data_IF_365375058726
#
_entry.id   IF_365375058726
#
_cell.length_a   1.000
_cell.length_b   1.000
_cell.length_c   1.000
_cell.angle_alpha   90.00
_cell.angle_beta   90.00
_cell.angle_gamma   90.00
#
_symmetry.space_group_name_H-M   'P 1'
#
loop_
_entity.id
_entity.type
_entity.pdbx_description
1 polymer ?
#
# COMPACT_ATOMS: atom_id res chain seq x y z
N UNK A 1 -6.40 9.77 24.23
CA UNK A 1 -6.88 8.39 23.57
C UNK A 1 -5.80 7.90 22.77
N UNK A 2 -5.41 6.97 22.97
CA UNK A 2 -4.37 5.94 22.94
C UNK A 2 -4.77 5.19 21.55
N UNK A 3 -4.19 5.18 20.63
CA UNK A 3 -4.13 4.26 19.25
C UNK A 3 -3.00 2.98 19.58
N UNK A 4 -3.58 1.77 18.67
CA UNK A 4 -3.21 0.40 18.47
C UNK A 4 -2.24 0.06 17.42
N UNK A 5 -1.78 -0.33 17.27
CA UNK A 5 -0.62 -1.11 16.17
C UNK A 5 -1.87 -2.05 15.94
N UNK A 6 -2.33 -2.59 14.45
CA UNK A 6 -2.72 -3.78 14.69
C UNK A 6 -1.52 -5.09 14.60
N UNK A 7 -0.42 -5.07 15.27
CA UNK A 7 0.26 -5.92 15.84
C UNK A 7 -0.27 -6.50 17.05
N UNK A 8 -0.20 -4.99 17.99
CA UNK A 8 -0.46 -4.97 19.71
C UNK A 8 -1.80 -5.54 19.58
N UNK A 9 -2.75 -5.07 18.44
CA UNK A 9 -4.32 -6.10 18.74
C UNK A 9 -3.97 -7.83 18.35
N UNK A 10 -2.70 -8.12 17.82
CA UNK A 10 -2.95 -10.01 17.70
C UNK A 10 -2.31 -10.28 18.68
N UNK A 11 -1.19 -9.65 19.32
CA UNK A 11 -0.08 -9.92 20.24
C UNK A 11 -0.81 -9.90 21.57
N UNK A 12 -2.55 -9.30 21.94
CA UNK A 12 -3.02 -9.30 22.64
C UNK A 12 -3.70 -10.45 23.00
N UNK A 13 -3.15 -11.23 24.05
CA UNK A 13 -4.17 -12.53 23.80
C UNK A 13 -4.65 -12.39 25.29
N UNK A 14 -5.08 -11.13 25.67
CA UNK A 14 -6.27 -11.21 26.74
C UNK A 14 -7.68 -11.58 26.29
N UNK A 15 -8.93 -11.35 26.70
CA UNK A 15 -10.20 -11.40 26.36
C UNK A 15 -10.57 -9.80 26.00
N UNK A 16 -10.84 -10.12 25.00
CA UNK A 16 -11.09 -8.58 24.15
C UNK A 16 -12.32 -8.52 22.78
N UNK A 17 -12.81 -7.24 22.79
CA UNK A 17 -14.03 -7.13 21.38
C UNK A 17 -13.15 -6.62 20.43
N UNK A 18 -13.33 -7.02 18.93
CA UNK A 18 -12.99 -6.63 17.88
C UNK A 18 -14.34 -5.69 17.67
N UNK A 19 -14.11 -4.45 16.80
CA UNK A 19 -15.54 -4.40 16.14
C UNK A 19 -15.14 -3.42 14.79
N UNK A 20 -15.78 -3.65 13.63
CA UNK A 20 -15.58 -3.42 12.55
C UNK A 20 -16.59 -2.74 12.28
N UNK A 21 -16.42 -0.89 11.88
CA UNK A 21 -17.08 -0.01 11.93
C UNK A 21 -17.56 0.20 10.13
N UNK A 22 -17.17 -0.22 9.26
CA UNK A 22 -16.85 0.08 7.99
C UNK A 22 -18.81 -0.56 7.97
N UNK A 23 -18.16 -0.13 5.98
CA UNK A 23 -20.02 -0.80 5.56
C UNK A 23 -20.36 -2.43 5.67
N UNK A 24 -21.38 -2.59 5.20
CA UNK A 24 -21.63 -3.96 5.90
C UNK A 24 -21.25 -4.87 4.61
N UNK A 25 -21.58 -4.31 3.39
CA UNK A 25 -20.34 -5.00 2.04
C UNK A 25 -19.49 -5.21 2.04
N UNK A 26 -18.30 -4.38 2.74
CA UNK A 26 -17.07 -4.57 3.31
C UNK A 26 -16.78 -5.32 4.30
N UNK A 27 -17.12 -5.13 5.37
CA UNK A 27 -17.27 -6.08 6.29
C UNK A 27 -17.79 -7.79 5.95
N UNK A 28 -18.90 -8.12 5.28
CA UNK A 28 -18.59 -9.74 4.71
C UNK A 28 -17.95 -9.56 2.96
N UNK A 29 -17.85 -9.02 2.82
CA UNK A 29 -16.35 -9.44 1.78
C UNK A 29 -15.05 -9.50 2.13
N UNK A 30 -14.74 -9.34 3.56
CA UNK A 30 -13.35 -9.55 3.87
C UNK A 30 -13.25 -8.64 5.92
N UNK A 31 -12.98 -9.51 6.98
CA UNK A 31 -12.89 -8.45 8.11
C UNK A 31 -11.71 -9.41 9.07
N UNK A 32 -11.94 -8.45 10.49
CA UNK A 32 -11.10 -9.36 10.74
C UNK A 32 -10.94 -10.09 12.00
N UNK A 33 -10.61 -11.35 11.89
CA UNK A 33 -11.01 -12.60 12.50
C UNK A 33 -11.53 -12.49 13.83
N UNK A 34 -12.84 -12.65 13.98
CA UNK A 34 -13.87 -12.86 15.60
C UNK A 34 -14.31 -11.28 15.49
N UNK A 35 -14.29 -10.31 14.44
CA UNK A 35 -14.92 -9.13 14.75
C UNK A 35 -16.34 -8.86 14.45
N UNK A 36 -16.84 -8.53 15.32
CA UNK A 36 -18.42 -8.30 14.58
C UNK A 36 -18.60 -6.89 14.12
N UNK A 37 -19.34 -6.64 13.68
CA UNK A 37 -20.25 -5.45 12.90
C UNK A 37 -20.71 -4.52 13.30
N UNK A 38 -20.70 -3.21 13.87
CA UNK A 38 -21.61 -2.56 13.99
C UNK A 38 -20.94 -1.08 13.17
N UNK A 39 -21.63 -0.73 11.97
CA UNK A 39 -21.89 0.55 11.31
C UNK A 39 -21.38 1.80 11.96
N UNK A 40 -20.62 2.61 11.55
CA UNK A 40 -20.30 3.63 12.13
C UNK A 40 -20.80 4.79 12.84
N UNK A 41 -22.23 4.74 11.58
CA UNK A 41 -23.25 5.73 11.66
C UNK A 41 -24.29 5.50 12.93
N UNK A 42 -24.39 4.23 12.93
CA UNK A 42 -25.35 3.63 13.93
C UNK A 42 -24.32 3.43 15.23
N UNK A 43 -23.36 3.45 15.58
CA UNK A 43 -22.32 2.80 16.72
C UNK A 43 -22.79 3.15 18.09
N UNK A 44 -23.23 5.00 18.58
CA UNK A 44 -23.67 5.45 19.21
C UNK A 44 -25.94 4.72 19.36
N UNK A 45 -25.98 4.04 18.64
CA UNK A 45 -27.40 3.65 19.31
C UNK A 45 -27.39 1.98 19.40
N UNK A 46 -26.09 1.38 19.28
CA UNK A 46 -26.12 0.31 19.65
C UNK A 46 -24.73 0.24 20.78
N UNK A 47 -24.78 0.96 21.41
CA UNK A 47 -23.60 0.57 22.65
C UNK A 47 -23.86 -0.45 23.72
N UNK A 48 -24.93 -0.77 23.33
CA UNK A 48 -25.48 -2.29 24.66
C UNK A 48 -24.58 -2.99 24.28
N UNK A 49 -24.23 -3.48 22.68
CA UNK A 49 -23.33 -4.43 21.83
C UNK A 49 -21.94 -4.08 22.65
N UNK A 50 -21.93 -2.47 23.72
CA UNK A 50 -20.07 -2.64 23.63
C UNK A 50 -19.85 -2.96 25.07
N UNK A 51 -18.81 -3.69 25.39
CA UNK A 51 -18.58 -4.28 26.93
C UNK A 51 -18.11 -3.13 27.02
N UNK A 52 -17.76 -2.88 28.85
CA UNK A 52 -17.10 -2.20 29.56
C UNK A 52 -15.95 -2.63 30.41
N UNK A 53 -16.37 -3.83 30.79
CA UNK A 53 -15.27 -4.73 31.29
C UNK A 53 -14.02 -5.73 30.77
N UNK A 54 -13.87 -4.74 29.39
CA UNK A 54 -12.57 -5.52 28.73
C UNK A 54 -12.65 -4.67 27.33
N UNK A 55 -10.93 -4.46 27.15
CA UNK A 55 -10.72 -3.81 25.54
C UNK A 55 -11.49 -4.35 24.33
N UNK A 56 -12.05 -2.77 24.02
CA UNK A 56 -12.64 -3.19 22.58
C UNK A 56 -11.44 -2.03 21.70
N UNK A 57 -11.55 -3.35 20.80
CA UNK A 57 -11.13 -2.17 18.99
C UNK A 57 -11.79 -2.36 18.23
N UNK A 58 -11.25 -0.99 17.72
CA UNK A 58 -12.73 0.04 16.35
C UNK A 58 -11.55 -0.43 15.30
N UNK A 59 -12.24 -0.93 14.06
CA UNK A 59 -11.18 -1.25 12.83
C UNK A 59 -12.40 -0.35 12.25
N UNK A 60 -11.86 0.88 11.79
CA UNK A 60 -12.58 1.40 9.92
C UNK A 60 -11.43 1.30 8.47
N UNK A 61 -11.89 2.12 7.91
CA UNK A 61 -10.82 1.77 6.72
C UNK A 61 -9.56 2.26 6.99
N UNK A 62 -9.39 3.78 7.63
CA UNK A 62 -7.87 4.37 7.92
C UNK A 62 -7.65 4.62 9.13
N UNK A 63 -8.50 4.27 10.00
CA UNK A 63 -8.27 5.18 11.49
C UNK A 63 -8.99 6.11 11.92
N UNK A 64 -9.34 7.09 11.37
CA UNK A 64 -10.17 8.41 11.41
C UNK A 64 -11.16 8.21 11.91
N UNK A 65 -12.05 7.03 11.35
CA UNK A 65 -13.95 7.61 11.89
C UNK A 65 -13.38 6.66 13.34
N UNK A 66 -12.80 5.64 13.32
CA UNK A 66 -12.85 4.77 14.83
C UNK A 66 -11.92 5.96 15.75
N UNK A 67 -10.91 6.47 15.53
CA UNK A 67 -10.15 7.70 16.28
C UNK A 67 -11.29 8.57 16.64
N UNK A 68 -12.64 9.14 16.09
CA UNK A 68 -13.66 10.64 16.59
C UNK A 68 -14.87 9.36 17.98
N UNK A 69 -14.89 7.80 17.18
CA UNK A 69 -15.73 7.04 18.28
C UNK A 69 -14.82 6.85 19.47
N UNK A 70 -13.73 6.30 19.34
CA UNK A 70 -12.94 5.62 20.62
C UNK A 70 -12.59 7.11 21.63
N UNK A 71 -12.91 8.74 21.01
CA UNK A 71 -12.11 9.39 21.87
C UNK A 71 -13.38 9.86 22.78
N UNK A 72 -14.79 10.00 21.84
CA UNK A 72 -15.88 10.20 22.63
C UNK A 72 -16.47 8.93 23.73
N UNK A 73 -15.86 7.65 23.91
CA UNK A 73 -16.02 6.54 24.37
C UNK A 73 -14.72 6.90 25.67
N UNK A 74 -13.97 7.19 25.69
CA UNK A 74 -12.85 7.01 26.75
C UNK A 74 -13.26 7.86 27.88
N UNK A 75 -14.02 8.46 27.42
CA UNK A 75 -14.47 9.97 28.88
C UNK A 75 -15.80 9.21 29.62
N UNK A 76 -16.01 7.98 28.74
CA UNK A 76 -17.09 7.43 28.92
C UNK A 76 -16.95 6.37 29.95
N UNK A 77 -15.89 5.96 30.63
CA UNK A 77 -15.17 4.99 31.00
C UNK A 77 -15.30 3.56 30.21
N UNK A 78 -15.06 3.70 29.17
CA UNK A 78 -14.47 2.47 28.28
C UNK A 78 -13.40 2.22 27.60
N UNK A 79 -12.77 1.38 27.81
CA UNK A 79 -11.67 0.60 27.31
C UNK A 79 -11.56 0.51 25.81
N UNK A 80 -11.47 1.67 24.88
CA UNK A 80 -11.39 1.60 23.46
C UNK A 80 -10.73 2.25 22.52
N UNK A 81 -9.90 1.35 21.82
CA UNK A 81 -8.84 1.75 20.95
C UNK A 81 -9.41 1.60 19.76
N UNK A 82 -8.59 3.12 18.82
CA UNK A 82 -8.81 2.87 17.27
C UNK A 82 -7.39 2.26 17.11
N UNK A 83 -7.67 1.09 15.80
CA UNK A 83 -6.18 0.80 15.12
C UNK A 83 -5.21 1.65 13.70
N UNK A 84 -4.58 1.52 14.32
CA UNK A 84 -3.98 2.79 13.55
C UNK A 84 -4.05 2.50 11.76
N UNK A 85 -4.19 2.91 11.21
CA UNK A 85 -4.39 3.04 9.38
C UNK A 85 -5.57 1.68 9.38
N UNK A 86 -6.26 1.30 10.20
CA UNK A 86 -7.43 0.62 9.99
C UNK A 86 -7.61 -0.59 9.59
N UNK A 87 -8.57 -1.21 8.87
CA UNK A 87 -8.20 -2.14 7.69
C UNK A 87 -7.20 -2.48 6.73
N UNK A 88 -6.83 -1.42 6.57
CA UNK A 88 -5.84 -1.04 5.78
C UNK A 88 -4.31 -1.90 6.43
N UNK A 89 -4.35 -1.86 7.83
CA UNK A 89 -3.22 -1.97 8.53
C UNK A 89 -2.94 -3.39 8.05
N UNK A 90 -4.34 -4.07 8.60
CA UNK A 90 -4.76 -5.54 8.76
C UNK A 90 -3.89 -6.46 7.38
N UNK A 91 -4.58 -5.93 6.46
CA UNK A 91 -4.54 -6.43 5.64
C UNK A 91 -2.76 -6.26 4.39
N UNK A 92 -1.97 -4.91 5.34
CA UNK A 92 -0.52 -4.90 4.66
C UNK A 92 0.06 -5.78 5.57
N UNK A 93 -0.86 -6.08 7.31
CA UNK A 93 -0.28 -7.03 7.85
C UNK A 93 -0.36 -8.80 7.29
N UNK A 94 -1.21 -8.79 7.11
CA UNK A 94 -1.93 -10.14 6.22
C UNK A 94 -0.83 -10.32 5.00
N UNK A 95 -0.73 -9.20 4.70
CA UNK A 95 0.53 -9.50 3.16
C UNK A 95 1.73 -9.60 3.48
N UNK A 96 2.54 -9.65 4.46
CA UNK A 96 3.44 -9.19 5.31
C UNK A 96 3.54 -10.51 5.75
N UNK A 97 2.88 -11.38 6.27
CA UNK A 97 2.93 -12.51 7.04
C UNK A 97 3.27 -13.71 6.03
N UNK A 98 2.01 -13.40 5.29
CA UNK A 98 2.11 -14.23 3.56
C UNK A 98 3.46 -14.32 3.08
N UNK A 99 4.11 -13.02 2.80
CA UNK A 99 5.44 -13.21 2.69
C UNK A 99 6.39 -13.79 3.66
N UNK A 100 6.49 -13.63 4.61
CA UNK A 100 7.21 -14.10 5.82
C UNK A 100 7.41 -15.98 5.24
N UNK A 101 6.09 -16.25 5.59
CA UNK A 101 5.99 -17.56 5.57
C UNK A 101 6.44 -18.68 4.54
N UNK A 102 7.10 -17.77 2.94
CA UNK A 102 7.60 -18.22 2.25
C UNK A 102 9.08 -17.92 1.97
N UNK A 103 9.92 -19.39 2.11
CA UNK A 103 11.41 -19.16 1.46
C UNK A 103 11.31 -19.25 0.07
N UNK A 104 10.18 -19.23 -0.66
CA UNK A 104 10.81 -18.86 -1.94
C UNK A 104 10.21 -17.63 -3.06
N UNK A 105 11.49 -16.63 -2.62
CA UNK A 105 11.61 -15.30 -3.10
C UNK A 105 11.74 -15.00 -4.09
N UNK A 106 12.80 -16.44 -4.30
CA UNK A 106 13.58 -16.64 -5.97
C UNK A 106 12.42 -17.14 -6.90
N UNK A 107 11.75 -18.49 -6.52
CA UNK A 107 10.31 -18.61 -7.26
C UNK A 107 9.42 -17.76 -7.67
N UNK A 108 8.98 -16.83 -6.85
CA UNK A 108 7.73 -14.96 -7.06
C UNK A 108 8.39 -14.58 -8.39
N UNK A 109 9.33 -14.09 -8.17
CA UNK A 109 10.37 -13.19 -8.85
C UNK A 109 9.49 -13.94 -10.50
N UNK A 110 10.42 -15.20 -10.85
CA UNK A 110 10.51 -16.29 -11.69
C UNK A 110 9.24 -16.49 -12.11
N UNK A 111 8.01 -16.64 -11.43
CA UNK A 111 6.87 -16.90 -11.70
C UNK A 111 6.16 -15.15 -12.53
N UNK A 112 6.44 -14.24 -11.82
CA UNK A 112 6.13 -12.66 -12.27
C UNK A 112 6.58 -12.79 -13.77
N UNK A 113 8.06 -13.08 -13.78
CA UNK A 113 8.52 -12.60 -15.17
C UNK A 113 8.22 -13.65 -16.14
N UNK A 114 7.85 -14.92 -15.89
CA UNK A 114 7.14 -15.92 -16.39
C UNK A 114 5.32 -15.66 -17.00
N UNK A 115 4.94 -15.01 -16.49
CA UNK A 115 3.53 -14.87 -16.19
C UNK A 115 3.49 -13.53 -17.64
N UNK A 116 4.53 -12.51 -17.37
CA UNK A 116 4.61 -11.12 -18.18
C UNK A 116 4.69 -12.04 -19.96
N UNK A 117 5.63 -12.97 -19.86
CA UNK A 117 5.95 -13.01 -21.21
C UNK A 117 5.06 -14.42 -21.60
N UNK A 118 4.40 -15.01 -21.18
CA UNK A 118 3.92 -16.84 -21.63
C UNK A 118 2.42 -16.59 -21.29
N UNK A 119 1.89 -16.25 -20.04
CA UNK A 119 0.61 -15.91 -19.22
C UNK A 119 -0.12 -14.72 -20.33
N UNK A 120 0.14 -13.92 -19.82
CA UNK A 120 -0.15 -12.20 -20.57
C UNK A 120 0.36 -11.84 -21.67
N UNK A 121 1.33 -12.86 -22.44
CA UNK A 121 1.44 -12.02 -23.94
C UNK A 121 0.94 -11.40 -24.39
N UNK A 122 -0.35 -11.76 -24.85
CA UNK A 122 -0.91 -10.94 -25.75
C UNK A 122 -1.11 -10.10 -25.20
N UNK A 123 -1.77 -9.95 -23.89
CA UNK A 123 -2.66 -8.47 -23.09
C UNK A 123 -1.38 -7.42 -23.01
N UNK A 124 -0.19 -7.79 -22.54
CA UNK A 124 0.32 -7.10 -21.89
C UNK A 124 1.97 -7.60 -22.66
N UNK A 125 2.77 -8.33 -23.01
CA UNK A 125 3.88 -8.21 -22.91
C UNK A 125 3.72 -7.45 -24.93
N UNK A 126 3.24 -8.33 -25.72
CA UNK A 126 3.03 -7.85 -27.20
C UNK A 126 2.67 -6.41 -27.12
N UNK A 127 1.74 -6.40 -26.51
CA UNK A 127 1.18 -4.65 -26.88
C UNK A 127 2.21 -3.66 -26.60
N UNK A 128 3.48 -3.98 -25.38
CA UNK A 128 3.98 -3.14 -25.06
C UNK A 128 4.91 -2.98 -25.65
N UNK A 129 5.62 -4.61 -25.91
CA UNK A 129 6.85 -4.05 -27.00
C UNK A 129 6.39 -3.84 -28.57
N UNK A 130 4.91 -3.96 -28.65
CA UNK A 130 4.48 -3.22 -29.76
C UNK A 130 4.94 -1.29 -29.81
N UNK A 131 4.54 -1.17 -28.73
CA UNK A 131 3.93 0.13 -28.67
C UNK A 131 5.84 0.86 -28.67
N UNK A 132 6.95 0.13 -28.24
CA UNK A 132 8.33 0.68 -27.98
C UNK A 132 8.64 0.48 -29.72
N UNK A 133 8.32 -0.46 -30.17
CA UNK A 133 8.78 -0.27 -31.17
C UNK A 133 8.00 0.70 -32.74
N UNK A 134 6.79 0.85 -32.65
CA UNK A 134 6.02 1.48 -33.70
C UNK A 134 5.77 3.04 -33.26
N UNK A 135 6.27 3.24 -32.22
CA UNK A 135 6.42 5.01 -31.44
C UNK A 135 8.02 5.21 -31.13
N UNK A 136 9.07 3.72 -32.02
CA UNK A 136 10.30 4.59 -31.47
C UNK A 136 10.92 4.58 -30.27
N UNK A 137 9.93 4.36 -28.96
CA UNK A 137 9.83 4.89 -28.07
C UNK A 137 11.49 4.82 -27.34
N UNK A 138 12.69 3.87 -27.49
CA UNK A 138 13.98 3.56 -27.32
C UNK A 138 14.64 3.54 -28.42
N UNK A 139 15.43 4.14 -28.41
CA UNK A 139 16.80 4.20 -29.09
C UNK A 139 18.45 3.22 -28.55
N UNK A 140 19.04 2.73 -29.45
CA UNK A 140 20.39 2.61 -28.68
C UNK A 140 21.39 3.95 -27.60
N UNK A 141 21.61 3.34 -27.20
CA UNK A 141 22.15 4.00 -26.25
C UNK A 141 20.91 5.15 -25.33
N UNK A 142 20.33 4.71 -25.31
CA UNK A 142 19.54 5.30 -24.14
C UNK A 142 19.43 5.48 -22.74
N UNK A 143 19.68 6.35 -22.07
CA UNK A 143 19.05 6.14 -20.58
C UNK A 143 17.30 5.90 -20.06
N UNK A 144 16.67 5.65 -19.66
CA UNK A 144 15.93 4.99 -19.56
C UNK A 144 15.69 5.28 -17.94
N UNK A 145 14.58 6.42 -17.50
CA UNK A 145 14.49 6.53 -15.54
C UNK A 145 12.76 6.10 -15.92
N UNK A 146 12.63 4.53 -14.82
CA UNK A 146 11.57 3.94 -14.61
C UNK A 146 10.87 4.47 -13.63
N UNK A 147 9.98 5.59 -12.81
CA UNK A 147 9.53 5.87 -11.77
C UNK A 147 8.87 5.14 -11.35
N UNK A 148 9.23 4.43 -9.62
CA UNK A 148 8.32 3.27 -9.23
C UNK A 148 7.54 4.33 -7.99
N UNK A 149 6.39 4.39 -8.44
CA UNK A 149 5.30 4.99 -7.23
C UNK A 149 5.07 3.88 -6.22
N UNK A 150 5.26 3.12 -6.32
CA UNK A 150 4.84 1.54 -5.18
C UNK A 150 4.02 0.95 -5.69
N UNK A 151 2.77 1.26 -6.44
CA UNK A 151 1.95 0.67 -7.18
C UNK A 151 1.75 -0.56 -8.24
N UNK A 152 1.08 -1.43 -8.30
CA UNK A 152 1.39 -2.59 -9.12
C UNK A 152 1.68 -2.01 -10.39
N UNK A 153 1.17 -1.06 -11.29
CA UNK A 153 1.23 -0.63 -12.76
C UNK A 153 2.74 -0.08 -12.65
N UNK A 154 3.09 0.79 -11.52
CA UNK A 154 4.69 1.10 -11.61
C UNK A 154 5.61 -0.19 -11.28
N UNK A 155 5.27 -1.38 -10.60
CA UNK A 155 6.27 -1.83 -10.82
C UNK A 155 5.89 -3.67 -11.56
N UNK A 156 4.61 -3.29 -12.53
CA UNK A 156 4.42 -3.99 -13.65
C UNK A 156 5.95 -3.51 -15.05
N UNK A 157 5.78 -2.16 -14.51
CA UNK A 157 6.35 -1.20 -15.72
C UNK A 157 7.72 -1.40 -15.68
N UNK A 158 8.70 -1.73 -14.18
CA UNK A 158 9.88 -1.96 -13.75
C UNK A 158 10.18 -3.35 -14.59
N UNK A 159 9.26 -4.29 -14.26
CA UNK A 159 9.36 -6.00 -14.67
C UNK A 159 9.57 -5.61 -16.34
N UNK A 160 8.60 -5.25 -17.07
CA UNK A 160 8.55 -5.12 -18.52
C UNK A 160 9.80 -4.27 -19.16
N UNK A 161 10.79 -3.95 -18.05
CA UNK A 161 11.97 -2.49 -18.98
C UNK A 161 12.76 -3.71 -18.37
N UNK A 162 13.01 -4.50 -17.03
CA UNK A 162 13.71 -5.41 -17.53
C UNK A 162 14.13 -6.52 -18.18
N UNK A 163 13.00 -7.12 -18.13
CA UNK A 163 12.57 -8.16 -19.42
C UNK A 163 12.67 -7.68 -20.86
N UNK A 164 12.44 -6.53 -21.77
CA UNK A 164 13.13 -5.69 -22.58
C UNK A 164 15.06 -5.46 -22.63
N UNK A 165 15.34 -5.26 -21.54
CA UNK A 165 16.72 -5.09 -21.64
C UNK A 165 17.57 -6.20 -21.74
N UNK A 166 16.88 -7.88 -21.10
CA UNK A 166 17.02 -8.57 -20.91
C UNK A 166 17.67 -9.32 -22.98
N UNK A 167 16.15 -9.21 -23.11
CA UNK A 167 15.87 -9.64 -24.33
C UNK A 167 15.29 -8.94 -25.71
N UNK A 168 16.11 -7.93 -25.33
CA UNK A 168 15.70 -6.66 -26.43
C UNK A 168 16.69 -6.65 -27.59
N UNK A 169 16.08 -5.98 -28.39
CA UNK A 169 17.14 -6.01 -29.93
C UNK A 169 18.01 -4.48 -29.33
N UNK A 170 17.95 -3.60 -28.66
CA UNK A 170 18.34 -2.52 -28.54
C UNK A 170 18.82 -2.44 -27.31
N UNK A 171 20.48 -1.73 -27.23
CA UNK A 171 20.96 -1.54 -26.34
C UNK A 171 20.59 -0.19 -25.77
N UNK A 172 19.87 -0.41 -24.26
CA UNK A 172 20.15 0.89 -23.36
C UNK A 172 19.58 0.52 -21.85
N UNK A 173 20.19 1.61 -21.47
CA UNK A 173 20.48 1.57 -20.08
C UNK A 173 18.99 1.73 -18.84
N UNK A 174 18.68 0.96 -17.79
CA UNK A 174 17.12 1.37 -17.19
C UNK A 174 17.92 1.61 -15.63
N UNK A 175 16.87 3.14 -15.54
CA UNK A 175 17.23 3.36 -14.02
C UNK A 175 16.01 3.27 -13.28
N UNK A 176 16.02 2.54 -12.12
CA UNK A 176 14.90 2.80 -11.51
C UNK A 176 14.41 3.45 -10.51
N UNK A 177 13.52 4.37 -10.15
CA UNK A 177 13.82 5.27 -9.37
C UNK A 177 12.77 5.18 -8.24
N UNK A 178 12.56 5.98 -6.90
CA UNK A 178 11.65 5.71 -5.80
C UNK A 178 11.82 7.13 -5.51
N UNK A 179 10.65 8.12 -5.82
CA UNK A 179 10.75 9.38 -4.96
C UNK A 179 10.12 8.92 -3.88
N UNK A 180 10.61 9.28 -2.46
CA UNK A 180 9.91 9.22 -1.43
C UNK A 180 9.61 11.09 -1.09
N UNK A 181 8.41 11.01 -1.56
CA UNK A 181 8.05 12.75 -0.99
C UNK A 181 7.08 12.91 0.33
N UNK A 182 7.74 12.09 1.55
CA UNK A 182 7.50 12.04 2.76
C UNK A 182 6.49 10.95 3.21
N UNK A 183 6.58 9.95 2.39
CA UNK A 183 5.93 8.41 3.36
C UNK A 183 6.15 7.89 4.26
N UNK A 184 4.81 7.45 5.32
CA UNK A 184 5.05 7.10 6.43
C UNK A 184 5.87 5.75 5.99
N UNK A 185 6.58 5.73 7.16
CA UNK A 185 8.04 4.55 7.09
C UNK A 185 6.96 3.17 6.98
N UNK A 186 6.34 2.98 7.11
CA UNK A 186 5.48 1.44 6.81
C UNK A 186 4.57 1.35 5.31
N UNK A 187 4.78 2.48 4.77
CA UNK A 187 4.23 3.04 3.37
C UNK A 187 5.52 2.56 2.38
N UNK A 188 6.67 3.00 2.91
CA UNK A 188 8.16 3.42 2.32
C UNK A 188 8.81 2.17 2.15
N UNK A 189 8.79 1.11 3.51
CA UNK A 189 9.38 -0.35 3.89
C UNK A 189 8.32 -1.05 3.03
N UNK A 190 7.03 -1.32 2.48
CA UNK A 190 6.77 -1.97 1.43
C UNK A 190 7.10 -1.44 -0.22
N UNK A 191 7.54 -0.51 -0.03
CA UNK A 191 7.83 -0.26 -1.61
C UNK A 191 8.95 -0.96 -1.61
N UNK A 192 9.84 -0.88 -0.74
CA UNK A 192 11.28 -1.24 -1.01
C UNK A 192 11.33 -2.90 -0.67
N UNK A 193 10.45 -3.83 0.28
CA UNK A 193 10.07 -4.86 0.15
C UNK A 193 9.54 -5.52 -1.21
N UNK A 194 8.86 -4.89 -1.67
CA UNK A 194 8.05 -5.10 -3.33
C UNK A 194 9.59 -5.26 -4.00
N UNK A 195 10.04 -3.82 -4.27
CA UNK A 195 11.14 -4.05 -4.79
C UNK A 195 12.20 -5.44 -4.96
N UNK A 196 12.53 -5.41 -3.51
CA UNK A 196 13.69 -6.51 -3.57
C UNK A 196 12.81 -7.77 -3.92
N UNK A 197 11.69 -8.13 -3.17
CA UNK A 197 10.73 -9.14 -3.63
C UNK A 197 11.18 -9.37 -5.58
N UNK A 198 10.52 -8.54 -6.57
CA UNK A 198 10.90 -8.77 -7.75
C UNK A 198 11.84 -8.37 -8.14
N UNK A 199 13.40 -8.35 -7.04
CA UNK A 199 14.69 -7.94 -8.05
C UNK A 199 14.25 -6.68 -8.27
N UNK A 200 14.00 -5.77 -8.27
CA UNK A 200 13.92 -4.33 -8.86
C UNK A 200 15.17 -3.22 -8.11
N UNK A 201 16.23 -2.82 -8.80
CA UNK A 201 17.10 -2.22 -8.14
C UNK A 201 17.38 -1.15 -7.87
N UNK A 202 16.45 -0.36 -7.21
CA UNK A 202 15.78 1.00 -6.94
C UNK A 202 16.80 1.69 -6.20
N UNK A 203 16.73 3.13 -6.90
CA UNK A 203 17.70 4.00 -6.25
C UNK A 203 16.34 5.02 -5.51
N UNK A 204 16.69 5.68 -4.34
CA UNK A 204 15.92 6.22 -3.33
C UNK A 204 16.03 8.09 -3.34
N UNK A 205 15.53 8.61 -3.76
CA UNK A 205 15.70 9.99 -3.30
C UNK A 205 14.51 10.56 -2.75
N UNK A 206 14.50 11.42 -1.40
CA UNK A 206 13.68 11.88 -0.37
C UNK A 206 13.61 13.24 -1.19
N UNK A 207 12.31 13.92 -0.86
CA UNK A 207 11.96 15.42 -0.63
C UNK A 207 10.85 15.55 0.13
N UNK A 208 10.85 16.51 0.28
CA UNK A 208 9.69 17.19 1.92
C UNK A 208 8.09 17.52 0.89
N UNK A 209 7.74 17.23 -0.13
CA UNK A 209 6.29 16.93 -0.89
C UNK A 209 5.31 17.39 0.01
N UNK A 210 5.39 16.19 0.80
CA UNK A 210 3.86 16.18 1.76
C UNK A 210 3.72 17.49 2.47
N UNK A 211 5.38 17.65 3.56
CA UNK A 211 5.30 18.57 4.16
C UNK A 211 4.73 19.82 3.63
N UNK A 212 5.24 20.18 2.53
CA UNK A 212 5.08 21.28 1.93
C UNK A 212 3.48 21.65 1.36
N UNK A 213 2.84 20.31 1.05
CA UNK A 213 1.46 20.33 0.57
C UNK A 213 0.55 19.87 1.99
N UNK A 214 1.09 20.19 2.82
CA UNK A 214 0.33 19.18 3.99
C UNK A 214 -1.00 20.31 4.97
N UNK A 215 -0.36 21.78 4.46
CA UNK A 215 -1.42 23.02 5.11
C UNK A 215 -2.10 23.64 3.68
N UNK A 216 -2.26 23.13 3.07
CA UNK A 216 -2.62 23.47 1.40
C UNK A 216 -3.86 22.84 1.07
N UNK A 217 -4.93 23.66 1.03
CA UNK A 217 -6.28 22.90 1.35
C UNK A 217 -7.21 23.18 -0.42
N UNK A 218 -6.73 23.75 -1.11
CA UNK A 218 -6.60 24.13 -2.23
C UNK A 218 -6.05 22.75 -3.38
N UNK A 219 -6.91 22.04 -3.94
CA UNK A 219 -5.98 21.18 -4.74
C UNK A 219 -4.76 20.34 -4.97
N UNK A 220 -4.46 19.64 -3.17
CA UNK A 220 -3.32 19.45 -2.59
C UNK A 220 -2.71 18.05 -3.43
N UNK A 221 -3.57 17.94 -4.16
CA UNK A 221 -3.16 16.54 -5.32
C UNK A 221 -2.41 16.96 -6.41
N UNK A 222 -3.13 18.11 -6.95
CA UNK A 222 -2.73 18.79 -8.27
C UNK A 222 -1.25 19.45 -7.87
N UNK A 223 -1.11 20.12 -6.51
CA UNK A 223 0.09 20.78 -6.27
C UNK A 223 1.53 19.57 -6.20
N UNK A 224 0.98 18.42 -5.37
CA UNK A 224 2.06 17.16 -5.44
C UNK A 224 2.41 16.70 -6.41
N UNK A 225 1.37 16.61 -7.26
CA UNK A 225 1.70 16.24 -8.68
C UNK A 225 2.81 16.93 -9.71
N UNK A 226 2.37 18.25 -9.38
CA UNK A 226 3.37 19.50 -10.33
C UNK A 226 4.93 19.44 -9.43
N UNK A 227 4.77 19.25 -8.27
CA UNK A 227 5.72 19.18 -7.54
C UNK A 227 7.16 18.07 -7.92
N UNK A 228 6.11 16.82 -7.79
CA UNK A 228 6.78 15.53 -8.39
C UNK A 228 7.62 15.58 -9.48
N UNK A 229 6.96 16.08 -10.59
CA UNK A 229 7.51 16.19 -11.66
C UNK A 229 8.73 16.79 -11.81
N UNK A 230 8.52 18.72 -11.35
CA UNK A 230 9.37 19.37 -11.31
C UNK A 230 11.11 18.43 -10.81
N UNK A 231 11.08 17.67 -9.45
CA UNK A 231 11.79 17.01 -8.91
C UNK A 231 12.28 15.97 -9.75
N UNK A 232 11.58 15.43 -10.45
CA UNK A 232 12.03 14.38 -11.56
C UNK A 232 12.89 14.74 -13.11
N UNK A 233 12.50 16.11 -13.16
CA UNK A 233 13.15 16.75 -14.41
C UNK A 233 14.28 17.61 -14.60
N UNK A 234 14.76 17.91 -12.73
CA UNK A 234 15.83 18.80 -12.35
C UNK A 234 17.13 18.65 -12.66
#
# INVERSE_FOLDING_TARGET
MERKTIQALIEDAGEKLVIDIRSEEDYKRETYPGAIHIFHENFMDELDRVPKDRPVYLICYTGQKSDDIAEELSGQGYEIYSIDGGFHSYLRYKLQKLMEKEEDKLDRCKEAERSIVKKFRKEIWRKFTKAINEYELIQDGDRIAVCISGGKDSMLMAKLFQELERHGKKNFEVVYLVMNPGYNELNYQTILNNAKLLEVPVTVFKTEIFDTVADITESPCYLCARMRRGYLYS
#
